data_IF_323555529992
#
_entry.id   IF_323555529992
#
_cell.length_a   1.000
_cell.length_b   1.000
_cell.length_c   1.000
_cell.angle_alpha   90.00
_cell.angle_beta   90.00
_cell.angle_gamma   90.00
#
_symmetry.space_group_name_H-M   'P 1'
#
loop_
_entity.id
_entity.type
_entity.pdbx_description
1 polymer ?
#
# COMPACT_ATOMS: atom_id res chain seq x y z
N UNK A 1 -9.33 -33.18 3.20
CA UNK A 1 -9.46 -32.74 1.70
C UNK A 1 -9.40 -31.34 1.75
N UNK A 2 -10.42 -30.08 3.00
CA UNK A 2 -10.35 -29.44 2.84
C UNK A 2 -9.19 -27.97 2.82
N UNK A 3 -8.60 -28.89 4.04
CA UNK A 3 -7.07 -27.59 3.88
C UNK A 3 -6.29 -28.27 2.89
N UNK A 4 -6.21 -29.06 1.84
CA UNK A 4 -5.43 -29.22 0.81
C UNK A 4 -6.22 -28.69 -0.12
N UNK A 5 -7.43 -28.61 -0.85
CA UNK A 5 -8.14 -27.34 -1.57
C UNK A 5 -7.71 -26.12 -1.17
N UNK A 6 -7.33 -25.54 0.09
CA UNK A 6 -7.21 -24.26 0.29
C UNK A 6 -5.55 -24.16 0.21
N UNK A 7 -5.09 -24.87 0.26
CA UNK A 7 -3.47 -24.80 -0.18
C UNK A 7 -3.30 -24.94 -1.73
N UNK A 8 -4.28 -25.07 -2.12
CA UNK A 8 -4.26 -25.45 -4.15
C UNK A 8 -4.48 -23.83 -4.34
N UNK A 9 -5.59 -23.30 -3.66
CA UNK A 9 -6.25 -21.83 -3.87
C UNK A 9 -5.12 -21.14 -3.70
N UNK A 10 -4.36 -21.11 -2.85
CA UNK A 10 -3.29 -20.50 -1.99
C UNK A 10 -2.07 -20.30 -3.29
N UNK A 11 -1.68 -21.66 -3.71
CA UNK A 11 -0.84 -21.41 -4.91
C UNK A 11 -0.82 -20.92 -6.08
N UNK A 12 -2.20 -21.68 -6.55
CA UNK A 12 -2.53 -20.69 -7.46
C UNK A 12 -2.28 -18.73 -7.75
N UNK A 13 -2.85 -18.38 -6.53
CA UNK A 13 -2.75 -16.94 -6.21
C UNK A 13 -1.52 -16.41 -6.05
N UNK A 14 -0.29 -17.29 -5.73
CA UNK A 14 1.30 -16.97 -5.13
C UNK A 14 1.58 -17.21 -6.60
N UNK A 15 1.48 -17.72 -7.37
CA UNK A 15 2.02 -18.33 -8.49
C UNK A 15 1.98 -18.46 -10.27
N UNK A 16 0.71 -18.16 -10.18
CA UNK A 16 0.27 -17.71 -11.60
C UNK A 16 1.09 -16.97 -11.91
N UNK A 17 1.03 -16.68 -13.05
CA UNK A 17 2.25 -15.51 -13.83
C UNK A 17 1.40 -15.61 -15.25
N UNK A 18 1.28 -14.08 -15.32
CA UNK A 18 0.45 -13.74 -16.32
C UNK A 18 1.55 -13.32 -17.44
N UNK A 19 1.54 -13.97 -18.86
CA UNK A 19 2.27 -13.13 -19.76
C UNK A 19 2.33 -12.99 -21.01
N UNK A 20 2.33 -11.61 -21.73
CA UNK A 20 1.96 -11.09 -22.97
C UNK A 20 2.01 -11.64 -23.92
N UNK A 21 0.92 -11.89 -24.76
CA UNK A 21 0.97 -12.66 -26.08
C UNK A 21 0.41 -11.36 -27.10
N UNK A 22 1.36 -11.09 -28.07
CA UNK A 22 0.61 -10.19 -29.02
C UNK A 22 -0.20 -11.27 -30.40
N UNK A 23 -1.45 -10.49 -30.33
CA UNK A 23 -2.48 -11.41 -31.70
C UNK A 23 -1.98 -10.35 -32.86
N UNK A 24 -1.64 -11.43 -33.31
CA UNK A 24 -1.71 -10.16 -34.87
C UNK A 24 -2.73 -11.47 -35.42
N UNK A 25 -3.46 -10.36 -35.66
CA UNK A 25 -4.87 -10.74 -36.51
C UNK A 25 -5.90 -12.30 -36.46
N UNK A 26 -6.83 -12.16 -35.75
CA UNK A 26 -7.52 -13.11 -36.04
C UNK A 26 -7.51 -14.72 -36.25
N UNK A 27 -6.71 -15.85 -35.90
CA UNK A 27 -7.24 -16.73 -35.93
C UNK A 27 -5.96 -17.14 -34.73
N UNK A 28 -6.60 -18.41 -33.97
CA UNK A 28 -5.77 -19.38 -33.37
C UNK A 28 -5.58 -20.64 -33.76
N UNK A 29 -4.11 -20.96 -34.68
CA UNK A 29 -3.83 -21.67 -35.48
C UNK A 29 -3.63 -22.69 -34.67
N UNK A 30 -3.82 -23.92 -34.90
CA UNK A 30 -3.38 -25.49 -34.86
C UNK A 30 -2.31 -25.10 -34.99
N UNK A 31 -0.94 -26.34 -34.46
CA UNK A 31 0.24 -26.98 -35.16
C UNK A 31 0.09 -27.49 -36.03
N UNK A 32 1.23 -27.43 -37.28
CA UNK A 32 2.03 -28.06 -38.26
C UNK A 32 3.35 -28.80 -37.73
N UNK A 33 2.83 -30.14 -37.28
CA UNK A 33 4.04 -30.60 -37.59
C UNK A 33 4.38 -31.10 -38.86
N UNK A 34 5.95 -31.29 -38.96
CA UNK A 34 6.58 -32.41 -39.62
C UNK A 34 8.13 -31.90 -39.45
N UNK A 35 9.08 -33.19 -40.02
CA UNK A 35 10.15 -33.58 -39.60
C UNK A 35 11.07 -32.75 -40.52
N UNK A 36 12.18 -32.41 -39.91
CA UNK A 36 13.54 -31.94 -40.90
C UNK A 36 14.37 -32.80 -42.37
N UNK A 37 15.44 -32.56 -42.68
CA UNK A 37 16.88 -31.91 -41.73
C UNK A 37 17.97 -31.12 -42.61
N UNK A 38 18.88 -30.79 -42.02
CA UNK A 38 19.94 -30.19 -42.41
C UNK A 38 20.72 -29.31 -43.41
N UNK A 39 21.45 -28.28 -43.13
CA UNK A 39 21.85 -27.43 -44.22
C UNK A 39 22.69 -26.09 -43.67
N UNK A 40 23.75 -26.58 -43.16
CA UNK A 40 24.91 -25.24 -43.11
C UNK A 40 25.65 -25.38 -44.21
N UNK A 41 26.07 -23.98 -45.07
CA UNK A 41 26.68 -22.88 -44.31
C UNK A 41 26.82 -21.42 -44.65
N UNK A 42 27.10 -20.68 -43.81
CA UNK A 42 28.61 -19.37 -44.13
C UNK A 42 27.76 -18.38 -45.18
N UNK A 43 27.52 -16.96 -44.97
CA UNK A 43 28.53 -15.88 -45.03
C UNK A 43 27.85 -14.42 -44.82
N UNK A 44 28.20 -13.85 -44.25
CA UNK A 44 27.96 -12.09 -43.77
C UNK A 44 28.89 -11.28 -44.85
N UNK A 45 28.66 -10.46 -45.77
CA UNK A 45 28.58 -9.17 -44.94
C UNK A 45 27.66 -8.32 -45.09
N UNK A 46 27.40 -7.00 -44.79
CA UNK A 46 27.76 -5.93 -43.97
C UNK A 46 27.58 -4.70 -45.76
N UNK A 47 26.45 -3.93 -45.23
CA UNK A 47 26.79 -2.41 -45.76
C UNK A 47 25.19 -1.35 -45.02
N UNK A 48 25.27 -0.95 -44.09
CA UNK A 48 24.44 0.54 -43.74
C UNK A 48 25.05 1.63 -44.85
N UNK A 49 23.79 2.04 -46.05
CA UNK A 49 23.90 3.77 -45.89
C UNK A 49 22.54 4.20 -45.77
N UNK A 50 22.63 5.30 -44.76
CA UNK A 50 21.26 6.83 -44.70
C UNK A 50 21.19 7.37 -45.86
N UNK A 51 21.06 8.64 -45.72
CA UNK A 51 19.74 9.01 -45.81
C UNK A 51 19.16 10.24 -46.55
N UNK A 52 18.05 10.86 -46.96
CA UNK A 52 17.42 12.00 -47.11
C UNK A 52 16.24 12.25 -48.17
N UNK A 53 15.20 12.88 -47.71
CA UNK A 53 14.17 13.16 -48.18
C UNK A 53 14.39 14.83 -48.63
N UNK A 54 14.20 15.71 -49.51
CA UNK A 54 13.96 17.17 -49.46
C UNK A 54 12.95 17.17 -50.53
N UNK A 55 11.52 18.35 -50.62
CA UNK A 55 10.79 18.84 -51.23
C UNK A 55 9.71 18.73 -51.43
N UNK A 56 8.50 19.56 -50.62
CA UNK A 56 8.09 20.64 -52.03
C UNK A 56 6.73 21.46 -51.03
N UNK A 57 7.21 22.93 -50.64
CA UNK A 57 6.07 24.16 -51.00
C UNK A 57 4.91 24.12 -50.36
N UNK A 58 4.48 25.32 -49.73
CA UNK A 58 3.10 25.67 -49.13
C UNK A 58 2.28 27.10 -50.01
N UNK A 59 1.43 27.19 -49.98
CA UNK A 59 0.30 28.19 -49.56
C UNK A 59 -1.12 28.19 -50.17
N UNK A 60 -1.81 28.83 -49.44
CA UNK A 60 -2.70 29.19 -49.64
C UNK A 60 -4.51 29.27 -49.04
N UNK A 61 -5.37 29.96 -48.84
CA UNK A 61 -6.29 29.99 -47.59
C UNK A 61 -7.83 30.79 -48.49
N UNK A 62 -8.46 30.02 -48.66
CA UNK A 62 -10.17 30.55 -48.95
C UNK A 62 -11.12 29.78 -47.98
N UNK A 63 -12.00 30.51 -47.66
CA UNK A 63 -13.04 30.41 -46.04
C UNK A 63 -14.45 29.90 -46.77
N UNK A 64 -15.14 29.48 -46.26
CA UNK A 64 -16.39 28.55 -46.42
C UNK A 64 -17.20 28.52 -45.38
N UNK A 65 -18.26 28.54 -44.36
CA UNK A 65 -18.71 28.48 -43.61
C UNK A 65 -20.45 27.68 -43.35
N UNK A 66 -20.33 26.60 -42.58
CA UNK A 66 -21.26 25.84 -41.85
C UNK A 66 -22.00 24.76 -42.74
N UNK A 67 -22.78 23.84 -41.83
CA UNK A 67 -22.48 22.93 -40.70
C UNK A 67 -22.00 21.44 -40.85
N UNK A 68 -21.44 20.79 -39.86
CA UNK A 68 -21.91 19.20 -39.56
C UNK A 68 -21.33 18.65 -38.81
N UNK A 69 -21.60 17.90 -38.02
CA UNK A 69 -21.61 16.34 -36.95
C UNK A 69 -20.20 16.40 -36.44
N UNK A 70 -19.78 16.13 -35.30
CA UNK A 70 -18.86 15.42 -35.06
C UNK A 70 -19.21 13.89 -35.40
N UNK A 71 -17.37 13.30 -36.05
CA UNK A 71 -17.16 11.92 -36.15
C UNK A 71 -15.85 11.96 -35.40
N UNK A 72 -15.64 10.37 -35.13
CA UNK A 72 -15.68 9.64 -34.08
C UNK A 72 -13.81 9.48 -33.70
N UNK A 73 -13.45 9.71 -32.76
CA UNK A 73 -12.30 8.92 -32.14
C UNK A 73 -12.26 7.82 -32.70
N UNK A 74 -10.47 8.09 -33.43
CA UNK A 74 -10.32 6.99 -34.29
C UNK A 74 -10.26 5.60 -33.35
N UNK A 75 -10.42 4.22 -34.14
CA UNK A 75 -10.39 3.22 -33.58
C UNK A 75 -9.27 2.76 -32.65
N UNK A 76 -9.39 1.80 -31.54
CA UNK A 76 -8.27 1.37 -30.75
C UNK A 76 -7.41 0.56 -31.59
N UNK A 77 -5.75 0.45 -31.22
CA UNK A 77 -4.66 -0.51 -31.83
C UNK A 77 -4.70 -1.75 -30.96
N UNK A 78 -3.81 -2.96 -31.48
CA UNK A 78 -4.06 -4.42 -31.25
C UNK A 78 -4.06 -5.12 -30.32
N UNK A 79 -5.10 -5.56 -29.75
CA UNK A 79 -5.18 -6.13 -28.72
C UNK A 79 -4.14 -6.68 -27.90
N UNK A 80 -3.19 -6.35 -26.10
CA UNK A 80 -2.47 -6.90 -25.84
C UNK A 80 -3.05 -8.01 -25.16
N UNK A 81 -2.89 -9.34 -25.03
CA UNK A 81 -3.85 -10.39 -24.19
C UNK A 81 -2.72 -11.33 -23.28
N UNK A 82 -3.13 -11.80 -22.49
CA UNK A 82 -2.38 -11.98 -20.99
C UNK A 82 -2.43 -13.61 -21.06
N UNK A 83 -1.44 -14.77 -21.41
CA UNK A 83 -1.81 -16.08 -20.73
C UNK A 83 -0.78 -16.44 -19.79
N UNK A 84 -1.49 -17.63 -19.11
CA UNK A 84 -0.66 -18.29 -17.74
C UNK A 84 -1.50 -19.45 -17.63
N UNK A 85 -0.37 -20.48 -17.34
CA UNK A 85 -0.67 -21.91 -17.51
C UNK A 85 -0.58 -22.29 -15.77
N UNK A 86 -1.18 -23.30 -15.41
CA UNK A 86 -1.27 -23.82 -14.01
C UNK A 86 -1.94 -24.97 -13.85
N UNK A 87 -1.44 -25.78 -13.48
CA UNK A 87 -1.29 -27.27 -12.89
C UNK A 87 -2.39 -27.60 -11.21
N UNK A 88 -3.13 -27.02 -11.14
CA UNK A 88 -4.06 -27.46 -10.41
C UNK A 88 -4.29 -28.94 -9.62
N UNK A 89 -4.19 -29.23 -8.14
CA UNK A 89 -4.58 -30.42 -8.06
C UNK A 89 -5.83 -31.02 -7.75
N UNK A 90 -6.38 -29.57 -7.67
CA UNK A 90 -8.36 -29.60 -7.38
C UNK A 90 -8.66 -28.99 -8.02
N UNK A 91 -10.41 -28.94 -8.38
CA UNK A 91 -10.96 -28.38 -9.04
C UNK A 91 -11.26 -26.72 -8.84
N UNK A 92 -10.22 -26.18 -8.50
CA UNK A 92 -10.56 -25.13 -8.06
C UNK A 92 -10.59 -23.51 -9.17
N UNK A 93 -10.11 -23.65 -10.46
CA UNK A 93 -9.91 -22.51 -11.25
C UNK A 93 -11.36 -21.75 -11.41
N UNK A 94 -12.99 -22.42 -11.18
CA UNK A 94 -13.51 -21.63 -11.30
C UNK A 94 -14.15 -20.80 -9.75
N UNK A 95 -13.87 -21.45 -8.98
CA UNK A 95 -13.76 -20.47 -7.94
C UNK A 95 -12.83 -19.82 -7.59
N UNK A 96 -11.62 -19.87 -7.59
CA UNK A 96 -10.70 -19.09 -7.59
C UNK A 96 -10.59 -17.71 -8.57
N UNK A 97 -11.24 -17.70 -10.15
CA UNK A 97 -11.31 -16.95 -11.12
C UNK A 97 -11.58 -15.39 -10.81
N UNK A 98 -12.37 -15.68 -9.97
CA UNK A 98 -12.93 -14.10 -9.52
C UNK A 98 -11.96 -13.53 -8.67
N UNK A 99 -10.91 -14.03 -8.16
CA UNK A 99 -10.05 -13.60 -7.08
C UNK A 99 -9.27 -12.91 -8.33
N UNK A 100 -9.04 -13.47 -10.03
CA UNK A 100 -7.90 -13.00 -11.11
C UNK A 100 -8.51 -11.94 -11.54
N UNK A 101 -9.79 -12.15 -11.63
CA UNK A 101 -10.46 -10.93 -12.25
C UNK A 101 -10.40 -9.56 -11.70
N UNK A 102 -10.88 -9.14 -10.09
CA UNK A 102 -10.48 -8.08 -9.04
C UNK A 102 -9.36 -8.17 -9.16
N UNK A 103 -8.09 -8.80 -9.62
CA UNK A 103 -6.75 -8.13 -9.07
C UNK A 103 -6.15 -7.83 -10.35
N UNK A 104 -6.90 -8.28 -11.76
CA UNK A 104 -5.87 -8.22 -13.48
C UNK A 104 -7.41 -7.91 -13.90
N UNK A 105 -7.95 -6.71 -13.37
CA UNK A 105 -9.61 -6.01 -13.97
C UNK A 105 -9.09 -5.51 -15.71
N UNK A 106 -7.96 -4.96 -15.70
CA UNK A 106 -7.57 -3.88 -16.73
C UNK A 106 -6.99 -4.80 -17.61
N UNK A 107 -6.84 -6.01 -17.28
CA UNK A 107 -5.56 -7.08 -18.65
C UNK A 107 -6.86 -8.25 -19.24
N UNK A 108 -6.45 -8.28 -20.47
CA UNK A 108 -7.34 -9.15 -20.86
C UNK A 108 -6.68 -10.25 -20.93
N UNK A 109 -7.14 -11.51 -20.31
CA UNK A 109 -6.38 -12.36 -19.70
C UNK A 109 -7.35 -14.06 -20.03
N UNK A 110 -5.83 -14.94 -20.08
CA UNK A 110 -6.20 -16.26 -20.18
C UNK A 110 -5.77 -17.57 -19.52
N UNK A 111 -6.37 -17.84 -18.23
CA UNK A 111 -5.53 -18.96 -17.59
C UNK A 111 -5.75 -20.47 -18.14
N UNK A 112 -4.92 -21.05 -18.32
CA UNK A 112 -4.96 -22.43 -19.15
C UNK A 112 -4.36 -22.94 -17.73
N UNK A 113 -5.49 -24.53 -17.72
CA UNK A 113 -5.13 -25.70 -17.04
C UNK A 113 -5.65 -26.72 -18.06
N UNK A 114 -4.85 -28.32 -17.20
CA UNK A 114 -5.31 -29.17 -18.00
C UNK A 114 -6.53 -29.76 -18.03
N UNK A 115 -7.51 -28.99 -16.81
CA UNK A 115 -9.11 -30.09 -17.08
C UNK A 115 -10.19 -28.66 -17.19
N UNK A 116 -9.81 -27.36 -17.22
CA UNK A 116 -10.55 -26.20 -17.97
C UNK A 116 -9.44 -25.03 -17.53
N UNK A 117 -10.05 -23.71 -18.81
CA UNK A 117 -9.64 -22.67 -19.22
C UNK A 117 -10.49 -21.67 -18.62
N UNK A 118 -9.84 -20.67 -18.32
CA UNK A 118 -10.38 -19.48 -17.93
C UNK A 118 -9.79 -18.40 -18.85
N UNK A 119 -11.04 -17.16 -19.17
CA UNK A 119 -10.63 -16.26 -20.07
C UNK A 119 -11.03 -15.13 -19.60
N UNK A 120 -10.56 -13.80 -19.54
CA UNK A 120 -11.49 -12.92 -19.16
C UNK A 120 -11.19 -11.18 -20.18
N UNK A 121 -12.36 -11.28 -20.95
CA UNK A 121 -12.22 -10.04 -21.77
C UNK A 121 -12.28 -8.81 -21.16
N UNK A 122 -12.41 -8.23 -20.09
CA UNK A 122 -12.30 -7.05 -19.70
C UNK A 122 -13.85 -6.98 -18.43
N UNK A 123 -14.86 -7.38 -19.21
CA UNK A 123 -16.64 -7.82 -18.83
C UNK A 123 -17.09 -8.96 -18.39
N UNK A 124 -16.73 -10.19 -19.07
CA UNK A 124 -17.13 -11.25 -18.10
C UNK A 124 -15.95 -12.33 -18.33
N UNK A 125 -15.79 -13.28 -17.43
CA UNK A 125 -15.39 -14.99 -17.28
C UNK A 125 -16.16 -15.62 -18.05
N UNK A 126 -15.16 -16.26 -19.05
CA UNK A 126 -15.73 -17.46 -20.04
C UNK A 126 -15.25 -18.86 -19.82
N UNK A 127 -15.65 -19.86 -19.46
CA UNK A 127 -15.06 -21.41 -18.94
C UNK A 127 -15.13 -21.86 -20.51
N UNK A 128 -13.47 -22.37 -21.09
CA UNK A 128 -13.12 -23.35 -22.19
C UNK A 128 -12.65 -24.81 -21.67
N UNK A 129 -12.68 -25.49 -22.61
CA UNK A 129 -12.15 -26.69 -22.77
C UNK A 129 -10.66 -26.66 -21.84
N UNK A 130 -10.34 -27.24 -21.63
CA UNK A 130 -9.04 -27.84 -20.73
C UNK A 130 -7.46 -27.61 -22.45
N UNK A 131 -6.73 -27.24 -21.46
CA UNK A 131 -5.60 -26.71 -22.54
C UNK A 131 -4.55 -27.41 -22.34
N UNK A 132 -3.54 -27.34 -23.05
CA UNK A 132 -1.87 -27.83 -22.99
C UNK A 132 -1.19 -27.50 -22.78
N UNK A 133 0.45 -27.53 -21.65
CA UNK A 133 1.19 -26.39 -21.71
C UNK A 133 1.88 -25.56 -22.92
N UNK A 134 1.57 -26.89 -24.17
CA UNK A 134 1.95 -25.97 -24.89
C UNK A 134 1.34 -25.15 -26.01
N UNK A 135 0.39 -25.05 -25.36
CA UNK A 135 -0.96 -23.67 -25.86
C UNK A 135 -0.79 -22.36 -24.72
N UNK A 136 0.70 -21.94 -24.49
CA UNK A 136 1.31 -21.25 -23.82
C UNK A 136 2.29 -20.44 -24.09
N UNK A 137 2.18 -19.23 -24.49
CA UNK A 137 4.03 -18.58 -24.90
C UNK A 137 4.67 -19.15 -24.00
N UNK A 138 6.09 -19.31 -24.76
CA UNK A 138 7.86 -20.21 -24.80
C UNK A 138 8.10 -18.72 -24.05
N UNK A 139 8.97 -19.20 -22.85
CA UNK A 139 9.52 -18.34 -21.76
C UNK A 139 10.88 -17.89 -22.54
N UNK A 140 11.06 -16.48 -22.97
CA UNK A 140 11.94 -16.11 -22.89
C UNK A 140 13.10 -14.21 -23.01
N UNK A 141 12.07 -13.58 -22.58
CA UNK A 141 12.47 -12.37 -22.52
C UNK A 141 12.43 -11.27 -21.41
N UNK A 142 11.35 -11.15 -19.90
CA UNK A 142 11.12 -10.53 -19.11
C UNK A 142 11.96 -11.59 -17.71
N UNK A 143 12.62 -12.96 -17.98
CA UNK A 143 13.65 -13.74 -16.78
C UNK A 143 14.95 -13.12 -16.99
N UNK A 144 15.72 -12.63 -17.93
CA UNK A 144 17.06 -12.41 -17.52
C UNK A 144 16.82 -11.25 -16.70
N UNK A 145 16.13 -10.43 -17.16
CA UNK A 145 16.53 -8.59 -16.13
C UNK A 145 15.40 -8.82 -14.50
N UNK A 146 14.74 -10.13 -14.59
CA UNK A 146 13.99 -10.42 -13.21
C UNK A 146 14.83 -11.27 -12.44
N UNK A 147 15.60 -12.44 -13.40
CA UNK A 147 16.90 -12.79 -12.62
C UNK A 147 17.81 -12.14 -12.11
N UNK A 148 18.19 -10.99 -12.95
CA UNK A 148 19.74 -9.98 -12.35
C UNK A 148 18.87 -9.11 -11.51
N UNK A 149 17.71 -8.52 -10.77
CA UNK A 149 17.26 -8.03 -9.87
C UNK A 149 17.01 -8.59 -8.27
N UNK A 150 16.64 -10.51 -8.93
CA UNK A 150 16.26 -11.20 -7.67
C UNK A 150 17.49 -11.42 -7.34
N UNK A 151 18.93 -11.67 -8.00
CA UNK A 151 20.18 -12.25 -7.38
C UNK A 151 20.58 -10.59 -6.33
N UNK A 152 20.87 -9.70 -7.36
CA UNK A 152 20.83 -8.26 -6.52
C UNK A 152 20.43 -7.94 -4.94
N UNK A 153 18.89 -8.49 -4.75
CA UNK A 153 17.97 -8.60 -3.96
C UNK A 153 18.47 -9.50 -2.50
N UNK A 154 18.72 -10.55 -3.04
CA UNK A 154 19.11 -12.03 -2.61
C UNK A 154 19.65 -11.80 -0.99
N UNK A 155 19.38 -11.81 0.44
CA UNK A 155 20.00 -11.72 1.31
C UNK A 155 20.27 -13.28 2.11
N UNK A 156 21.49 -12.98 1.84
CA UNK A 156 22.37 -14.35 1.97
C UNK A 156 22.09 -14.80 3.65
N UNK A 157 22.03 -13.76 4.69
CA UNK A 157 21.68 -13.78 6.09
C UNK A 157 20.62 -14.51 6.26
N UNK A 158 19.42 -14.29 5.48
CA UNK A 158 17.88 -14.24 5.33
C UNK A 158 17.68 -15.65 5.19
N UNK A 159 18.28 -16.63 4.73
CA UNK A 159 18.11 -18.55 4.10
C UNK A 159 17.38 -19.06 5.44
N UNK A 160 16.68 -19.16 5.00
CA UNK A 160 16.14 -20.74 5.81
C UNK A 160 15.67 -22.03 4.87
N UNK A 161 16.46 -22.78 4.95
CA UNK A 161 15.87 -23.70 3.28
C UNK A 161 15.45 -25.06 4.00
N UNK A 162 15.32 -25.26 5.16
CA UNK A 162 14.44 -26.25 5.77
C UNK A 162 12.91 -25.93 5.40
N UNK A 163 12.30 -24.26 5.81
CA UNK A 163 11.11 -23.27 6.25
C UNK A 163 10.94 -23.31 4.27
N UNK A 164 11.92 -22.94 3.01
CA UNK A 164 11.48 -23.21 2.06
C UNK A 164 11.20 -24.63 1.22
N UNK A 165 11.97 -25.44 1.39
CA UNK A 165 11.61 -26.74 1.05
C UNK A 165 10.16 -27.17 2.16
N UNK A 166 9.72 -26.96 2.91
CA UNK A 166 8.64 -27.13 3.25
C UNK A 166 7.29 -26.27 2.98
N UNK A 167 7.51 -24.89 2.88
CA UNK A 167 6.40 -24.07 2.14
C UNK A 167 6.20 -24.41 0.29
N UNK A 168 7.78 -24.89 -0.62
CA UNK A 168 7.94 -24.89 -1.37
C UNK A 168 8.36 -26.30 -2.01
N UNK A 169 7.73 -27.36 -2.33
CA UNK A 169 8.42 -28.77 -2.43
C UNK A 169 9.32 -28.39 -4.05
N UNK A 170 10.43 -29.29 -3.99
CA UNK A 170 11.21 -29.39 -4.99
C UNK A 170 10.05 -29.26 -6.64
N UNK A 171 9.05 -30.18 -5.96
CA UNK A 171 8.67 -30.18 -8.00
C UNK A 171 8.08 -29.10 -8.57
N UNK A 172 7.76 -28.00 -7.48
CA UNK A 172 7.11 -26.63 -8.10
C UNK A 172 8.14 -25.77 -8.50
N UNK A 173 9.67 -26.04 -8.34
CA UNK A 173 10.93 -25.42 -8.82
C UNK A 173 10.95 -25.12 -10.06
N UNK A 174 10.54 -26.10 -10.87
CA UNK A 174 10.67 -26.20 -12.53
C UNK A 174 9.98 -24.77 -13.29
N UNK A 175 9.02 -24.11 -12.27
CA UNK A 175 7.61 -22.99 -12.62
C UNK A 175 8.69 -21.86 -12.30
N UNK A 176 10.05 -21.79 -11.61
CA UNK A 176 10.21 -20.44 -11.25
C UNK A 176 12.13 -20.63 -11.54
N UNK A 177 12.33 -19.22 -12.41
CA UNK A 177 12.93 -19.24 -13.21
C UNK A 177 14.15 -19.14 -11.92
N UNK A 178 14.24 -18.28 -10.88
CA UNK A 178 14.94 -17.64 -9.76
C UNK A 178 15.53 -18.95 -8.76
N UNK A 179 14.54 -19.86 -9.19
CA UNK A 179 14.80 -21.23 -8.32
C UNK A 179 15.91 -21.85 -8.96
N UNK A 180 16.57 -21.76 -10.45
CA UNK A 180 18.12 -21.72 -10.58
C UNK A 180 18.38 -21.29 -10.15
N UNK A 181 19.16 -19.82 -9.63
CA UNK A 181 19.70 -19.20 -9.47
C UNK A 181 20.00 -19.51 -7.68
N UNK A 182 19.40 -20.13 -6.64
CA UNK A 182 19.58 -20.43 -5.46
C UNK A 182 20.16 -21.24 -5.31
N UNK A 183 20.48 -22.09 -5.20
CA UNK A 183 21.80 -23.12 -5.32
C UNK A 183 23.30 -22.36 -5.69
N UNK A 184 24.06 -21.78 -6.49
CA UNK A 184 24.71 -20.64 -6.42
C UNK A 184 24.53 -19.66 -5.07
N UNK A 185 23.63 -18.80 -5.63
CA UNK A 185 23.20 -17.68 -4.89
C UNK A 185 24.01 -17.84 -3.09
N UNK A 186 23.41 -19.37 -2.70
CA UNK A 186 24.09 -20.24 -1.55
C UNK A 186 24.99 -20.70 -1.46
N UNK A 187 25.62 -21.19 -2.58
CA UNK A 187 27.38 -21.11 -2.67
C UNK A 187 27.98 -19.73 -2.52
N UNK A 188 27.59 -18.86 -3.10
CA UNK A 188 28.11 -17.44 -3.05
C UNK A 188 27.74 -16.70 -1.46
N UNK A 189 27.14 -17.06 -0.87
CA UNK A 189 26.76 -16.18 0.16
C UNK A 189 27.57 -16.14 1.39
N UNK A 190 28.20 -17.34 1.84
CA UNK A 190 29.38 -17.15 2.91
C UNK A 190 30.51 -16.01 2.33
N UNK A 191 31.14 -16.28 1.18
CA UNK A 191 32.22 -15.11 1.07
C UNK A 191 31.24 -13.87 0.55
N UNK A 192 30.02 -13.21 0.09
CA UNK A 192 30.01 -12.20 0.02
C UNK A 192 29.35 -11.95 1.08
N UNK A 193 28.83 -12.58 2.63
CA UNK A 193 29.26 -11.86 3.90
C UNK A 193 30.40 -11.94 4.61
N UNK A 194 31.67 -12.54 3.62
CA UNK A 194 32.72 -12.33 3.80
C UNK A 194 33.44 -10.75 3.62
N UNK A 195 32.57 -10.93 2.50
CA UNK A 195 33.33 -9.19 1.47
C UNK A 195 32.30 -8.09 2.12
N UNK A 196 31.20 -8.53 2.80
CA UNK A 196 30.34 -7.38 3.34
C UNK A 196 30.67 -6.97 4.74
N UNK A 197 31.45 -8.01 5.77
CA UNK A 197 32.00 -7.54 6.71
C UNK A 197 33.40 -7.00 6.66
N UNK A 198 34.38 -7.27 5.63
CA UNK A 198 35.13 -6.73 5.30
C UNK A 198 35.36 -5.22 4.83
N UNK A 199 33.98 -5.17 4.12
CA UNK A 199 34.15 -4.14 2.87
C UNK A 199 33.12 -2.62 4.65
N UNK A 200 33.13 -2.94 6.00
CA UNK A 200 32.87 -2.56 6.74
C UNK A 200 31.40 -1.68 6.52
N UNK A 201 30.69 -1.40 7.46
CA UNK A 201 28.95 -0.53 7.26
C UNK A 201 29.73 0.99 6.35
N UNK A 202 28.75 0.72 5.12
CA UNK A 202 28.92 1.85 4.74
C UNK A 202 28.23 2.89 5.16
N UNK A 203 29.29 3.90 5.91
CA UNK A 203 28.66 4.90 6.43
C UNK A 203 26.93 5.97 5.39
N UNK A 204 26.41 6.22 6.40
CA UNK A 204 25.35 6.62 5.90
C UNK A 204 25.61 7.79 5.19
N UNK A 205 24.87 7.33 3.47
CA UNK A 205 25.61 8.78 2.54
C UNK A 205 25.42 10.05 3.43
N UNK A 206 26.26 11.36 3.57
CA UNK A 206 26.14 12.30 3.85
C UNK A 206 24.86 12.94 3.22
N UNK A 207 24.00 13.41 3.30
CA UNK A 207 22.83 13.77 2.78
C UNK A 207 23.61 15.12 2.28
N UNK A 208 23.89 15.35 1.22
CA UNK A 208 24.41 16.68 0.50
C UNK A 208 23.82 17.73 1.02
N UNK A 209 23.95 18.30 2.36
CA UNK A 209 22.60 19.56 2.67
C UNK A 209 22.95 20.12 1.03
N UNK A 210 21.55 19.94 0.09
CA UNK A 210 21.40 21.06 -0.99
C UNK A 210 20.71 22.22 0.19
N UNK A 211 21.84 22.96 0.36
CA UNK A 211 21.44 24.45 0.66
C UNK A 211 20.21 24.70 -0.44
N UNK A 212 19.18 24.90 -0.06
CA UNK A 212 18.05 25.19 -0.87
C UNK A 212 18.74 26.61 -1.30
N UNK A 213 19.05 26.86 -2.34
CA UNK A 213 19.28 28.58 -2.81
C UNK A 213 18.71 28.84 -3.65
N UNK A 214 17.20 29.22 -3.30
CA UNK A 214 16.31 30.29 -4.11
C UNK A 214 15.64 30.90 -3.28
N UNK A 215 16.10 32.49 -2.91
CA UNK A 215 15.65 32.97 -4.38
C UNK A 215 16.45 34.04 -4.93
N UNK A 216 16.83 34.50 -6.15
CA UNK A 216 17.06 35.45 -7.01
C UNK A 216 16.13 35.19 -8.61
N UNK A 217 15.48 34.67 -8.34
CA UNK A 217 14.05 34.79 -9.43
C UNK A 217 12.81 35.40 -8.95
N UNK A 218 12.81 35.81 -7.91
CA UNK A 218 11.45 36.21 -7.10
C UNK A 218 11.63 37.69 -7.15
N UNK A 219 12.34 38.70 -7.65
CA UNK A 219 12.54 40.11 -8.04
C UNK A 219 12.24 40.67 -8.71
N UNK A 220 12.10 40.21 -9.98
CA UNK A 220 11.89 40.38 -11.32
C UNK A 220 11.05 40.42 -11.96
N UNK A 221 9.36 40.59 -11.70
CA UNK A 221 8.18 40.60 -12.10
C UNK A 221 7.19 41.18 -11.49
N UNK A 222 6.84 42.52 -11.09
CA UNK A 222 5.82 42.75 -11.40
C UNK A 222 5.02 43.21 -12.21
N UNK A 223 3.97 42.71 -12.62
CA UNK A 223 2.88 43.36 -13.25
C UNK A 223 2.10 44.22 -12.10
N UNK A 224 2.42 45.54 -12.82
CA UNK A 224 1.52 46.58 -12.53
C UNK A 224 0.19 46.27 -12.54
N UNK A 225 -0.65 46.82 -11.51
CA UNK A 225 -2.61 47.00 -11.96
C UNK A 225 -2.73 48.03 -13.02
N UNK A 226 -3.52 47.84 -13.26
CA UNK A 226 -5.05 48.34 -13.43
C UNK A 226 -6.52 48.04 -13.54
N UNK A 227 -7.36 48.20 -12.99
CA UNK A 227 -8.58 48.03 -14.00
C UNK A 227 -9.69 47.17 -13.06
N UNK A 228 -10.78 47.31 -12.41
CA UNK A 228 -11.75 46.58 -11.86
C UNK A 228 -12.53 46.06 -13.04
N UNK A 229 -13.63 44.95 -12.56
CA UNK A 229 -15.11 44.93 -12.82
C UNK A 229 -15.89 43.62 -11.64
N UNK A 230 -16.48 44.24 -11.09
CA UNK A 230 -17.58 43.31 -10.40
C UNK A 230 -17.54 42.13 -9.12
N UNK A 231 -17.83 42.71 -8.18
CA UNK A 231 -18.12 42.47 -6.64
C UNK A 231 -19.86 41.68 -7.45
N UNK A 232 -19.35 40.58 -7.85
CA UNK A 232 -20.75 39.60 -7.73
C UNK A 232 -20.71 38.09 -8.19
N UNK A 233 -20.41 37.22 -6.98
CA UNK A 233 -20.81 35.79 -7.21
C UNK A 233 -20.65 35.17 -5.50
N UNK A 234 -21.93 34.32 -5.29
CA UNK A 234 -22.16 34.72 -3.54
C UNK A 234 -21.21 33.98 -2.63
N UNK A 235 -21.36 34.69 -1.58
CA UNK A 235 -20.44 33.65 -0.58
C UNK A 235 -21.31 32.67 0.17
N UNK A 236 -21.60 31.47 -0.50
CA UNK A 236 -22.50 30.55 -0.15
C UNK A 236 -22.93 29.30 -1.25
N UNK A 237 -21.56 28.80 -1.18
CA UNK A 237 -21.58 27.74 -0.95
C UNK A 237 -20.57 26.67 0.05
N UNK A 238 -19.97 27.37 0.89
CA UNK A 238 -19.52 26.39 2.29
C UNK A 238 -20.77 25.74 3.50
N UNK A 239 -21.20 24.71 3.12
CA UNK A 239 -21.35 23.83 4.12
C UNK A 239 -20.21 23.18 4.94
N UNK A 240 -19.87 23.88 5.97
CA UNK A 240 -18.64 23.72 6.85
C UNK A 240 -18.20 22.24 6.84
N UNK A 241 -19.04 21.52 7.03
CA UNK A 241 -19.34 19.89 7.66
C UNK A 241 -19.21 19.00 6.43
N UNK A 242 -19.57 19.32 4.95
CA UNK A 242 -19.52 18.26 4.16
C UNK A 242 -17.94 18.13 3.67
N UNK A 243 -17.15 18.95 3.83
CA UNK A 243 -15.79 18.88 3.20
C UNK A 243 -15.20 17.87 4.35
N UNK A 244 -15.19 18.06 5.74
CA UNK A 244 -15.02 17.25 7.09
C UNK A 244 -15.44 15.32 6.40
N UNK A 245 -16.52 15.23 6.77
CA UNK A 245 -17.32 14.08 6.34
C UNK A 245 -16.54 13.88 5.19
N UNK A 246 -16.62 14.00 3.84
CA UNK A 246 -16.22 13.98 2.91
C UNK A 246 -15.04 13.57 2.96
N UNK A 247 -13.74 14.20 3.71
CA UNK A 247 -12.22 13.88 3.80
C UNK A 247 -12.29 12.60 4.56
N UNK A 248 -12.78 12.57 5.71
CA UNK A 248 -12.99 11.27 6.45
C UNK A 248 -13.49 9.87 5.31
N UNK A 249 -14.05 9.87 4.67
CA UNK A 249 -15.18 9.30 3.78
C UNK A 249 -13.61 8.61 2.44
N UNK A 250 -13.04 10.12 1.86
CA UNK A 250 -12.37 9.50 1.23
C UNK A 250 -10.93 9.09 1.78
N UNK A 251 -10.73 9.11 2.75
CA UNK A 251 -9.41 8.82 3.79
C UNK A 251 -9.81 7.31 4.20
N UNK A 252 -11.27 6.61 4.28
CA UNK A 252 -11.49 5.35 4.21
C UNK A 252 -11.63 4.32 3.16
N UNK A 253 -12.12 5.58 2.01
CA UNK A 253 -12.04 4.77 0.49
C UNK A 253 -10.35 4.53 0.11
N UNK A 254 -9.72 5.45 0.31
CA UNK A 254 -8.13 5.35 0.18
C UNK A 254 -7.33 4.26 0.39
N UNK A 255 -7.80 3.83 1.81
CA UNK A 255 -6.87 2.65 3.05
C UNK A 255 -7.82 1.48 2.39
N UNK A 256 -9.68 1.19 1.83
CA UNK A 256 -10.04 0.37 1.44
C UNK A 256 -9.37 -0.11 -0.16
N UNK A 257 -8.95 1.11 -0.88
CA UNK A 257 -8.63 0.88 -2.33
C UNK A 257 -7.08 0.16 -2.45
N UNK A 258 -6.52 -0.08 -1.30
CA UNK A 258 -4.89 0.00 -1.23
C UNK A 258 -4.85 -1.63 -1.81
N UNK A 259 -3.80 -1.91 -2.61
CA UNK A 259 -3.09 -3.15 -3.07
C UNK A 259 -2.84 -3.54 -2.57
N UNK A 260 -1.72 -3.01 -1.22
CA UNK A 260 -0.61 -3.36 -0.57
C UNK A 260 -0.88 -3.35 0.81
N UNK A 261 -1.73 -3.57 1.50
CA UNK A 261 -2.60 -3.76 2.55
C UNK A 261 -1.18 -4.88 3.24
N UNK A 262 -0.74 -4.74 4.69
CA UNK A 262 -0.52 -6.19 5.30
C UNK A 262 -1.36 -7.22 5.17
N UNK A 263 -0.92 -8.39 4.95
CA UNK A 263 -1.51 -9.80 4.53
C UNK A 263 -2.92 -10.29 5.90
N UNK A 264 -2.24 -9.78 7.04
CA UNK A 264 -3.00 -10.17 8.39
C UNK A 264 -4.64 -9.20 8.37
N UNK A 265 -4.43 -8.39 7.75
CA UNK A 265 -5.64 -7.11 7.14
C UNK A 265 -6.94 -8.38 6.90
N UNK A 266 -6.70 -8.95 5.91
CA UNK A 266 -7.35 -10.00 6.04
C UNK A 266 -8.78 -10.60 6.92
N UNK A 267 -7.86 -10.81 8.14
CA UNK A 267 -9.03 -11.28 9.30
C UNK A 267 -9.25 -10.13 9.58
N UNK A 268 -8.66 -9.04 9.97
CA UNK A 268 -9.69 -8.08 10.15
C UNK A 268 -10.88 -7.72 9.78
N UNK A 269 -12.05 -7.36 10.63
CA UNK A 269 -13.21 -7.63 9.89
C UNK A 269 -13.77 -5.93 9.09
N UNK A 270 -12.94 -5.27 9.24
CA UNK A 270 -13.01 -3.63 8.95
C UNK A 270 -11.97 -2.40 9.46
N UNK A 271 -12.06 -1.71 8.50
CA UNK A 271 -11.00 -0.64 9.12
C UNK A 271 -11.78 0.44 10.07
N UNK A 272 -11.40 0.68 11.35
CA UNK A 272 -11.73 1.88 12.85
C UNK A 272 -11.16 3.14 12.07
N UNK A 273 -12.32 4.03 11.52
CA UNK A 273 -12.18 5.54 11.59
C UNK A 273 -11.53 6.30 12.81
N UNK A 274 -11.36 7.37 12.50
CA UNK A 274 -11.44 8.35 13.71
C UNK A 274 -12.76 8.82 14.41
N UNK A 275 -13.11 9.25 15.78
CA UNK A 275 -14.30 9.86 15.70
C UNK A 275 -14.11 11.26 16.55
N UNK A 276 -14.66 12.12 16.19
CA UNK A 276 -14.68 13.29 16.86
C UNK A 276 -15.12 14.83 15.96
N UNK A 277 -14.90 16.15 16.61
CA UNK A 277 -15.31 17.43 16.14
C UNK A 277 -14.15 17.37 14.94
N UNK A 278 -14.10 18.25 14.21
CA UNK A 278 -12.94 18.82 13.26
C UNK A 278 -12.36 19.84 14.08
N UNK A 279 -11.59 20.39 14.14
CA UNK A 279 -10.54 20.96 14.78
C UNK A 279 -10.69 21.08 16.55
N UNK A 280 -10.40 20.04 16.50
CA UNK A 280 -10.43 19.62 18.08
C UNK A 280 -10.08 20.03 19.33
N UNK A 281 -9.63 20.51 20.21
CA UNK A 281 -8.89 21.02 21.46
C UNK A 281 -8.01 20.13 21.58
N UNK A 282 -8.38 18.05 21.73
CA UNK A 282 -7.15 17.59 21.30
C UNK A 282 -7.38 16.43 20.77
N UNK A 283 -6.50 16.03 19.63
CA UNK A 283 -6.76 14.86 19.16
C UNK A 283 -5.58 13.13 19.79
N UNK A 284 -6.65 12.39 20.38
CA UNK A 284 -6.06 11.66 20.85
C UNK A 284 -5.73 10.05 19.85
N UNK A 285 -4.55 9.45 19.94
CA UNK A 285 -4.03 8.53 18.76
C UNK A 285 -3.57 7.70 19.86
N UNK A 286 -4.49 6.57 19.67
CA UNK A 286 -3.97 4.87 20.25
C UNK A 286 -3.14 4.29 19.15
N UNK A 287 -3.07 3.01 19.83
CA UNK A 287 -2.32 2.15 19.17
C UNK A 287 -2.79 1.30 18.23
N UNK A 288 -3.82 0.75 18.15
CA UNK A 288 -4.95 0.04 16.92
C UNK A 288 -6.12 -0.65 17.66
N UNK A 289 -7.38 -0.80 16.89
CA UNK A 289 -8.33 -1.20 16.90
C UNK A 289 -8.24 -2.20 17.98
N UNK A 290 -9.18 -2.73 18.99
CA UNK A 290 -9.46 -4.11 19.76
C UNK A 290 -10.52 -4.93 19.33
N UNK A 291 -11.17 -5.67 20.30
CA UNK A 291 -11.98 -6.43 19.41
C UNK A 291 -13.39 -5.98 19.58
N UNK A 292 -13.86 -5.38 19.84
CA UNK A 292 -15.02 -4.78 20.47
C UNK A 292 -15.33 -3.23 19.44
N UNK A 293 -14.11 -3.05 18.65
CA UNK A 293 -13.64 -1.70 18.09
C UNK A 293 -14.22 -2.38 16.59
N UNK A 294 -13.11 -3.11 16.57
CA UNK A 294 -13.10 -4.10 14.75
C UNK A 294 -14.51 -4.52 14.50
N UNK A 295 -15.31 -4.85 15.33
CA UNK A 295 -17.13 -5.32 15.02
C UNK A 295 -17.53 -4.02 15.02
N UNK A 296 -17.36 -3.51 15.52
CA UNK A 296 -18.10 -1.81 15.68
C UNK A 296 -18.01 -1.17 15.00
N UNK A 297 -16.55 -0.75 14.41
CA UNK A 297 -16.36 -0.01 13.48
C UNK A 297 -15.99 1.45 14.33
N UNK A 298 -16.07 1.72 15.62
CA UNK A 298 -16.04 2.62 16.35
C UNK A 298 -14.88 2.66 17.37
N UNK A 299 -13.77 4.04 17.34
CA UNK A 299 -12.78 3.74 18.12
C UNK A 299 -13.67 3.99 19.40
N UNK A 300 -12.17 3.31 20.48
CA UNK A 300 -12.67 3.16 22.40
C UNK A 300 -13.76 2.70 22.60
N UNK A 301 -14.33 1.97 22.11
CA UNK A 301 -15.62 1.25 22.83
C UNK A 301 -15.23 -0.02 23.90
N UNK A 302 -14.32 -0.63 23.68
CA UNK A 302 -13.71 -1.25 24.47
C UNK A 302 -13.61 -0.71 25.93
N UNK A 303 -12.63 -1.99 26.55
CA UNK A 303 -12.28 -1.70 28.08
C UNK A 303 -11.73 -0.37 28.08
N UNK A 304 -10.46 -0.38 27.46
CA UNK A 304 -9.72 0.51 27.55
C UNK A 304 -10.18 2.06 26.93
N UNK A 305 -10.89 1.97 26.04
CA UNK A 305 -12.05 2.90 25.66
C UNK A 305 -13.20 3.37 26.97
N UNK A 306 -13.68 2.83 27.84
CA UNK A 306 -13.99 3.19 28.65
C UNK A 306 -13.62 3.66 30.27
N UNK A 307 -12.37 2.74 29.97
CA UNK A 307 -11.44 3.85 31.13
C UNK A 307 -11.21 5.05 30.77
N UNK A 308 -10.71 5.57 29.31
CA UNK A 308 -10.29 6.72 28.78
C UNK A 308 -11.26 7.81 28.74
N UNK A 309 -12.67 7.23 28.35
CA UNK A 309 -13.96 8.30 28.85
C UNK A 309 -14.08 8.83 29.90
N UNK A 310 -13.82 7.61 30.77
CA UNK A 310 -13.64 8.05 32.54
C UNK A 310 -12.89 9.03 32.67
N UNK A 311 -11.75 8.79 32.34
CA UNK A 311 -10.25 9.75 32.87
C UNK A 311 -10.31 10.92 31.98
N UNK A 312 -11.13 11.09 31.24
CA UNK A 312 -11.28 12.41 30.16
C UNK A 312 -12.09 13.60 30.96
N UNK A 313 -13.27 12.81 31.44
CA UNK A 313 -14.17 13.58 32.09
C UNK A 313 -13.62 13.65 33.48
N UNK A 314 -12.85 13.21 34.26
CA UNK A 314 -12.45 13.40 35.37
C UNK A 314 -11.55 14.73 35.40
N UNK A 315 -10.50 14.72 34.21
CA UNK A 315 -9.68 15.82 33.84
C UNK A 315 -10.60 16.74 33.56
N UNK A 316 -11.90 17.17 33.38
CA UNK A 316 -13.04 18.17 32.91
C UNK A 316 -12.44 18.54 31.46
N UNK A 317 -11.94 17.37 30.95
CA UNK A 317 -11.69 17.52 28.93
C UNK A 317 -13.72 17.08 28.36
N UNK A 318 -13.99 18.29 27.97
CA UNK A 318 -15.09 17.96 26.94
C UNK A 318 -14.91 16.56 26.11
N UNK A 319 -15.96 15.63 26.07
CA UNK A 319 -15.79 14.88 24.56
C UNK A 319 -15.84 15.44 23.60
N UNK A 320 -16.91 16.33 23.36
CA UNK A 320 -17.12 16.94 21.91
C UNK A 320 -16.09 18.24 21.91
N UNK A 321 -15.01 18.39 22.50
CA UNK A 321 -13.63 19.05 21.92
C UNK A 321 -12.79 17.80 21.89
N UNK A 322 -12.62 16.79 21.72
CA UNK A 322 -11.59 15.05 21.55
C UNK A 322 -11.98 14.58 20.47
N UNK A 323 -11.08 14.65 19.53
CA UNK A 323 -11.58 13.52 18.39
C UNK A 323 -10.15 12.26 18.95
N UNK A 324 -10.92 11.34 18.64
CA UNK A 324 -10.08 9.93 19.02
C UNK A 324 -9.94 8.81 17.61
N UNK A 325 -8.10 8.63 17.21
CA UNK A 325 -8.57 7.83 16.13
C UNK A 325 -7.26 6.51 16.77
N UNK A 326 -6.73 5.72 15.59
CA UNK A 326 -5.48 5.06 16.04
C UNK A 326 -4.57 4.88 15.08
N UNK A 327 -3.33 4.72 15.67
CA UNK A 327 -1.85 4.79 14.77
C UNK A 327 -2.23 3.69 13.40
N UNK A 328 -2.96 2.83 13.92
CA UNK A 328 -3.29 1.56 12.95
C UNK A 328 -4.46 1.52 12.75
N UNK A 329 -4.92 1.24 11.26
CA UNK A 329 -6.45 0.69 11.61
C UNK A 329 -7.45 -0.17 11.61
N UNK A 330 -6.47 -1.16 11.26
CA UNK A 330 -7.31 -2.33 11.46
C UNK A 330 -6.75 -3.40 12.92
N UNK A 331 -8.38 -4.12 13.12
CA UNK A 331 -7.18 -4.83 14.54
C UNK A 331 -6.13 -5.90 13.96
N UNK A 332 -5.21 -5.93 14.59
CA UNK A 332 -3.70 -7.42 14.11
C UNK A 332 -4.28 -8.20 15.65
N UNK A 333 -4.39 -9.64 14.89
CA UNK A 333 -4.98 -10.66 16.03
C UNK A 333 -4.68 -11.88 15.50
N UNK A 334 -4.47 -12.97 16.79
CA UNK A 334 -4.28 -14.13 16.26
C UNK A 334 -5.51 -15.06 16.81
N UNK A 335 -6.28 -15.89 15.73
CA UNK A 335 -7.93 -16.29 16.37
C UNK A 335 -7.20 -17.42 17.42
N UNK A 336 -7.64 -17.72 18.45
CA UNK A 336 -7.75 -19.01 19.34
C UNK A 336 -9.07 -19.12 19.30
N UNK A 337 -9.48 -20.48 18.92
CA UNK A 337 -10.81 -20.61 19.64
C UNK A 337 -11.85 -19.88 19.04
N UNK A 338 -12.63 -19.20 19.91
CA UNK A 338 -13.85 -18.26 19.90
C UNK A 338 -13.36 -17.00 20.09
N UNK A 339 -11.66 -16.84 20.64
CA UNK A 339 -11.26 -15.17 20.82
C UNK A 339 -10.13 -15.27 19.98
N UNK A 340 -10.42 -13.52 20.02
CA UNK A 340 -9.29 -12.60 19.31
C UNK A 340 -8.08 -12.00 19.65
N UNK A 341 -6.79 -13.04 19.63
CA UNK A 341 -5.90 -12.36 20.95
C UNK A 341 -4.94 -11.56 20.19
N UNK A 342 -5.31 -10.37 20.90
CA UNK A 342 -4.30 -9.15 20.26
C UNK A 342 -3.21 -9.01 20.11
N UNK A 343 -2.61 -8.86 18.87
CA UNK A 343 -1.22 -8.76 18.60
C UNK A 343 -0.96 -6.99 18.32
N UNK A 344 0.04 -6.49 19.39
CA UNK A 344 0.78 -5.48 18.99
C UNK A 344 1.19 -5.07 17.23
N UNK A 345 0.74 -4.02 17.07
CA UNK A 345 1.59 -3.69 15.39
C UNK A 345 3.08 -3.32 15.77
N UNK A 346 3.59 -3.91 14.58
CA UNK A 346 5.22 -3.65 14.41
C UNK A 346 5.60 -2.30 13.82
N UNK A 347 7.05 -2.32 13.69
CA UNK A 347 7.25 -1.51 12.98
C UNK A 347 7.31 -1.12 11.50
N UNK A 348 6.80 -2.04 10.74
CA UNK A 348 6.17 -2.41 9.40
C UNK A 348 4.54 -1.78 9.14
N UNK A 349 4.10 -2.31 10.37
CA UNK A 349 2.71 -1.67 10.47
C UNK A 349 2.40 0.08 10.17
N UNK A 350 3.21 -0.08 11.32
CA UNK A 350 3.09 1.93 11.57
C UNK A 350 4.07 2.64 10.32
N UNK A 351 4.98 1.99 10.08
CA UNK A 351 5.12 2.58 8.34
C UNK A 351 3.91 2.53 7.46
N UNK A 352 3.53 1.60 7.19
CA UNK A 352 2.44 1.56 6.36
C UNK A 352 1.45 2.58 6.91
N UNK A 353 0.75 2.60 7.54
CA UNK A 353 -0.32 3.34 8.49
C UNK A 353 -0.25 4.84 8.86
N UNK A 354 1.20 5.38 8.96
CA UNK A 354 1.58 6.67 9.28
C UNK A 354 0.98 7.62 8.01
N UNK A 355 1.15 7.51 6.51
CA UNK A 355 0.72 8.36 5.87
C UNK A 355 -0.77 8.71 6.05
N UNK A 356 -1.51 7.52 6.46
CA UNK A 356 -3.08 7.83 6.30
C UNK A 356 -3.28 8.90 7.65
N UNK A 357 -2.81 8.10 8.88
CA UNK A 357 -2.54 8.96 10.08
C UNK A 357 -2.00 10.44 10.12
N UNK A 358 -1.44 10.69 8.88
CA UNK A 358 -0.72 12.22 8.92
C UNK A 358 -1.96 13.13 8.22
N UNK A 359 -2.82 12.58 7.20
CA UNK A 359 -3.73 12.64 6.55
C UNK A 359 -4.87 13.14 7.08
N UNK A 360 -4.83 12.42 7.91
CA UNK A 360 -6.13 12.25 9.16
C UNK A 360 -5.74 13.63 10.34
N UNK A 361 -4.76 13.39 10.68
CA UNK A 361 -4.18 15.09 11.44
C UNK A 361 -4.03 16.36 10.66
N UNK A 362 -3.86 16.27 9.38
CA UNK A 362 -4.19 17.15 8.45
C UNK A 362 -5.49 17.85 8.40
N UNK A 363 -6.79 16.91 7.70
CA UNK A 363 -7.94 17.14 7.76
C UNK A 363 -8.49 18.13 8.80
N UNK A 364 -8.09 17.08 9.94
CA UNK A 364 -8.79 17.05 11.40
C UNK A 364 -8.38 18.36 11.97
N UNK A 365 -7.35 18.93 12.09
CA UNK A 365 -6.52 19.98 12.35
C UNK A 365 -6.82 20.28 14.03
N UNK A 366 -5.83 19.40 14.63
CA UNK A 366 -6.16 19.81 16.18
C UNK A 366 -5.61 20.42 16.84
N UNK A 367 -5.70 21.37 17.71
CA UNK A 367 -4.93 22.12 18.74
C UNK A 367 -3.59 21.51 18.97
N UNK A 368 -3.53 20.55 19.60
CA UNK A 368 -2.95 19.63 20.29
C UNK A 368 -3.27 17.91 20.40
N UNK A 369 -1.83 17.43 19.75
CA UNK A 369 -2.04 16.00 19.50
C UNK A 369 -1.81 15.04 20.56
N UNK A 370 -2.30 14.02 21.51
CA UNK A 370 -2.25 13.65 22.29
C UNK A 370 -1.96 11.73 22.05
N UNK A 371 -0.58 11.44 22.14
CA UNK A 371 0.12 10.05 22.18
C UNK A 371 -0.54 8.95 23.02
N UNK A 372 -1.40 7.90 22.89
CA UNK A 372 -0.90 6.73 24.00
C UNK A 372 -0.52 5.70 23.91
N UNK A 373 0.75 5.42 24.77
CA UNK A 373 1.36 4.57 24.40
C UNK A 373 2.66 4.92 23.40
N UNK A 374 3.47 3.78 23.00
CA UNK A 374 4.88 3.35 22.49
C UNK A 374 4.26 3.44 20.70
N UNK A 375 3.49 2.93 20.63
CA UNK A 375 3.03 3.12 19.03
C UNK A 375 2.65 4.19 18.34
N UNK A 376 1.56 5.05 18.80
CA UNK A 376 1.11 5.91 18.33
C UNK A 376 2.41 7.21 18.89
N UNK A 377 3.19 7.05 19.84
CA UNK A 377 4.11 8.28 19.87
C UNK A 377 4.98 7.80 18.94
N UNK A 378 5.59 6.61 18.56
CA UNK A 378 6.29 6.33 17.20
C UNK A 378 5.71 7.07 16.00
N UNK A 379 4.28 6.29 15.57
CA UNK A 379 3.86 6.82 14.32
C UNK A 379 3.69 8.49 14.41
N UNK A 380 3.49 9.41 15.54
CA UNK A 380 3.55 10.74 15.62
C UNK A 380 4.89 11.46 15.38
N UNK A 381 5.60 10.82 16.22
CA UNK A 381 7.27 11.51 16.18
C UNK A 381 7.95 11.01 14.83
N UNK A 382 7.75 10.31 13.99
CA UNK A 382 8.30 9.46 13.10
C UNK A 382 9.45 8.90 13.53
N UNK A 383 10.08 8.34 14.96
CA UNK A 383 11.15 7.61 15.69
C UNK A 383 10.56 6.85 16.99
N UNK A 384 11.29 5.86 17.51
CA UNK A 384 11.03 5.03 18.22
C UNK A 384 11.80 5.90 19.38
N UNK A 385 10.85 6.08 20.76
CA UNK A 385 10.99 6.85 22.16
C UNK A 385 10.37 6.08 23.40
N UNK A 386 11.27 6.01 24.25
CA UNK A 386 10.39 5.44 25.34
C UNK A 386 9.65 6.45 25.95
N UNK A 387 8.20 5.57 26.07
CA UNK A 387 7.39 6.24 26.79
C UNK A 387 7.45 7.30 27.89
N UNK A 388 8.15 6.17 29.03
CA UNK A 388 8.04 6.93 30.69
C UNK A 388 9.12 8.03 30.89
N UNK A 389 10.38 8.10 29.56
CA UNK A 389 11.12 9.33 29.36
C UNK A 389 10.22 10.84 28.85
N UNK A 390 9.38 10.45 28.04
CA UNK A 390 9.08 11.38 27.41
C UNK A 390 7.11 11.71 27.21
N UNK A 391 6.87 10.94 28.58
CA UNK A 391 5.47 11.23 29.26
C UNK A 391 5.58 12.89 30.09
N UNK A 392 4.28 13.22 29.92
CA UNK A 392 3.93 14.49 30.34
C UNK A 392 4.89 15.85 29.87
N UNK A 393 5.44 15.93 28.27
CA UNK A 393 6.41 16.80 27.85
C UNK A 393 5.60 17.34 26.40
N UNK A 394 5.87 18.16 26.40
CA UNK A 394 5.56 18.94 24.99
C UNK A 394 6.53 19.08 24.02
N UNK A 395 6.15 17.59 23.22
CA UNK A 395 6.97 17.78 21.80
C UNK A 395 6.75 18.24 20.30
N UNK A 396 7.45 18.02 19.44
CA UNK A 396 7.07 18.55 18.20
C UNK A 396 7.67 17.28 17.05
N UNK A 397 6.46 16.74 16.10
CA UNK A 397 6.50 16.36 15.64
C UNK A 397 7.17 17.07 14.03
N UNK A 398 7.72 15.94 12.93
CA UNK A 398 8.38 16.20 11.89
C UNK A 398 8.00 17.83 11.05
N UNK A 399 6.91 18.00 11.50
CA UNK A 399 6.06 19.33 10.53
C UNK A 399 6.01 19.97 11.52
N UNK A 400 6.64 20.10 12.74
CA UNK A 400 6.35 20.88 13.90
C UNK A 400 4.61 21.48 14.56
N UNK A 401 4.43 20.14 14.48
CA UNK A 401 3.10 20.45 15.50
C UNK A 401 3.29 19.54 16.69
N UNK A 402 2.47 20.33 17.45
CA UNK A 402 2.80 20.33 19.04
C UNK A 402 2.16 19.06 19.37
N UNK A 403 2.69 17.82 19.86
CA UNK A 403 2.41 16.79 20.52
C UNK A 403 2.50 16.41 22.37
N UNK A 404 1.76 15.87 22.76
CA UNK A 404 1.93 15.37 24.18
C UNK A 404 1.89 13.86 24.58
N UNK A 405 2.84 13.20 24.58
CA UNK A 405 2.89 11.70 25.33
C UNK A 405 2.35 11.17 26.35
N UNK A 406 1.64 10.56 26.66
CA UNK A 406 1.26 9.75 27.79
C UNK A 406 1.20 8.29 27.88
N UNK A 407 0.38 7.22 28.96
CA UNK A 407 0.61 5.85 28.84
C UNK A 407 -0.56 5.61 28.25
N UNK A 408 -1.04 4.24 27.46
CA UNK A 408 -2.07 4.33 27.33
C UNK A 408 -3.07 3.23 27.83
N UNK A 409 -4.29 3.79 28.17
CA UNK A 409 -5.38 3.14 29.14
C UNK A 409 -4.98 1.36 29.06
N UNK A 410 -5.01 0.50 28.39
CA UNK A 410 -4.72 -0.79 28.44
C UNK A 410 -3.41 -1.13 29.25
N UNK A 411 -2.42 -0.42 29.14
CA UNK A 411 -1.38 -0.50 30.32
C UNK A 411 -1.80 -0.83 31.93
N UNK A 412 -2.92 0.45 32.52
CA UNK A 412 -3.69 0.49 33.07
C UNK A 412 -4.56 -0.10 33.65
N UNK A 413 -5.06 -1.32 32.86
CA UNK A 413 -5.99 -2.51 32.88
C UNK A 413 -5.04 -3.56 33.42
N UNK A 414 -4.48 -3.57 33.01
CA UNK A 414 -3.06 -4.22 33.24
C UNK A 414 -2.38 -4.47 34.14
N UNK A 415 -1.93 -3.87 35.15
CA UNK A 415 -1.52 -3.38 36.31
C UNK A 415 -2.18 -4.28 37.47
N UNK A 416 -1.05 -5.26 37.65
CA UNK A 416 -2.00 -6.51 38.73
C UNK A 416 -2.53 -5.68 40.23
N UNK A 417 -0.86 -4.71 40.84
CA UNK A 417 -1.76 -4.29 41.97
C UNK A 417 -2.81 -3.07 42.38
N UNK A 418 -3.54 -3.17 42.78
CA UNK A 418 -4.54 -2.08 42.49
C UNK A 418 -4.21 -0.97 42.89
N UNK A 419 -2.89 -0.74 43.84
CA UNK A 419 -2.82 0.21 44.15
C UNK A 419 -1.76 1.30 43.42
N UNK A 420 -0.93 0.21 42.94
CA UNK A 420 0.06 1.06 41.34
C UNK A 420 -1.52 1.37 40.38
N UNK A 421 -2.32 1.04 40.08
CA UNK A 421 -3.15 1.01 39.40
C UNK A 421 -3.61 1.90 39.84
N UNK A 422 -4.25 2.39 40.64
CA UNK A 422 -5.30 3.56 41.50
C UNK A 422 -3.94 5.01 41.12
N UNK A 423 -2.99 5.05 41.28
CA UNK A 423 -1.61 5.73 41.25
C UNK A 423 -1.25 5.94 39.92
N UNK A 424 -1.25 4.77 39.37
CA UNK A 424 -1.40 5.74 37.50
C UNK A 424 -2.04 5.69 36.90
N UNK A 425 -3.53 5.72 37.31
CA UNK A 425 -4.41 6.34 36.73
C UNK A 425 -4.72 7.71 37.36
N UNK A 426 -4.45 8.17 38.19
CA UNK A 426 -4.77 9.59 38.87
C UNK A 426 -3.40 10.32 38.39
N UNK A 427 -2.41 9.77 38.24
CA UNK A 427 -1.56 10.33 37.49
C UNK A 427 -2.00 10.67 35.19
N UNK A 428 -2.63 9.73 35.14
CA UNK A 428 -3.06 9.38 34.01
C UNK A 428 -3.91 10.69 33.81
N UNK A 429 -4.91 10.82 34.63
CA UNK A 429 -5.89 11.55 34.46
C UNK A 429 -5.32 13.17 34.62
N UNK A 430 -4.03 13.04 35.70
CA UNK A 430 -3.31 14.17 35.44
C UNK A 430 -2.51 14.88 34.22
N UNK A 431 -2.11 13.83 33.25
CA UNK A 431 -1.89 14.60 31.99
C UNK A 431 -2.90 14.64 31.18
N UNK A 432 -3.79 14.02 31.19
CA UNK A 432 -5.06 14.32 30.14
C UNK A 432 -5.37 15.97 30.81
N UNK A 433 -5.35 16.85 32.05
CA UNK A 433 -5.68 17.78 32.40
C UNK A 433 -4.57 18.65 32.09
N UNK A 434 -2.84 18.33 32.06
CA UNK A 434 -2.18 18.87 31.70
C UNK A 434 -2.09 19.26 30.19
N UNK A 435 -2.42 18.51 29.66
CA UNK A 435 -2.61 18.41 27.86
C UNK A 435 -3.62 19.33 27.62
N UNK A 436 -4.40 19.39 27.79
CA UNK A 436 -5.96 20.00 27.75
C UNK A 436 -5.59 21.95 28.12
N UNK A 437 -4.68 21.67 29.11
CA UNK A 437 -4.15 22.93 29.86
C UNK A 437 -3.22 24.37 28.43
N UNK A 438 -2.44 22.87 28.15
CA UNK A 438 -1.20 23.10 27.26
C UNK A 438 -2.27 23.53 25.57
N UNK A 439 -2.93 22.96 25.51
CA UNK A 439 -3.49 23.00 24.13
C UNK A 439 -4.36 24.30 24.09
N UNK A 440 -4.89 24.71 25.29
CA UNK A 440 -5.57 26.30 25.24
C UNK A 440 -4.44 27.51 26.04
N UNK A 441 -3.51 27.54 25.64
CA UNK A 441 -2.39 28.28 25.88
C UNK A 441 -1.80 28.34 24.61
N UNK A 442 -2.10 27.14 23.90
CA UNK A 442 -1.21 27.66 22.28
C UNK A 442 -2.32 28.71 21.38
N UNK A 443 -1.40 29.38 20.64
CA UNK A 443 -1.89 30.19 19.34
C UNK A 443 -3.15 29.37 18.55
N UNK A 444 -4.23 30.00 19.00
CA UNK A 444 -5.32 29.64 18.05
C UNK A 444 -4.57 29.24 16.30
N UNK A 445 -5.11 28.30 15.50
CA UNK A 445 -4.43 27.96 14.00
C UNK A 445 -5.33 28.49 13.31
#
# INVERSE_FOLDING_TARGET
MARAVRRDAHKMHAFLRFREVRVEDGALAAPLAEAGPMGVPDTAPTRSIAPALRDLGPLEASNEMVPERLAPVAAPAPENRFVAWYEPEHHILRAESGFFVRRFAMLRWSILTPALSAHWDGEAVTFGPGARRADAPAEDAAETLWRAYFASIFNPARLKPDAMRAEMPRKYWRNLPEAQDIPRLMQEAPKRVAEMVARGATPPVERRQRAVHLPAIIRAAQPEAPGGVDSSMPADLLTPNEDFAEAQAALRRDLLARNDLPPWVANATQPVMGEGPQNPLLMFIGEQPGDEEDLKGQPFVGPAGRLWNKALEEAGVPRDEAYVTNAVKHFKFTPTGKRRLHQSPDAGDITFYRPFLMREIGFVGPRLIVTLGATALRAVSGRAMPVTKVRSSLLRDPEGRPFYPTVHPSYLLRLPDPAAKAREYDRFVEDLGQAAATARNLPAR
#
